data_IF_694639058341
#
_entry.id   IF_694639058341
#
_cell.length_a   1.000
_cell.length_b   1.000
_cell.length_c   1.000
_cell.angle_alpha   90.00
_cell.angle_beta   90.00
_cell.angle_gamma   90.00
#
_symmetry.space_group_name_H-M   'P 1'
#
loop_
_entity.id
_entity.type
_entity.pdbx_description
1 polymer ?
#
# COMPACT_ATOMS: atom_id res chain seq x y z
N UNK A 1 -8.79 7.50 -7.48
CA UNK A 1 -7.77 6.93 -6.70
C UNK A 1 -7.33 7.97 -5.54
N UNK A 2 -8.49 8.88 -4.81
CA UNK A 2 -8.44 9.94 -3.30
C UNK A 2 -8.70 9.00 -2.57
N UNK A 3 -9.93 7.83 -2.93
CA UNK A 3 -10.08 7.18 -1.71
C UNK A 3 -9.14 6.44 -1.38
N UNK A 4 -8.36 5.51 -2.36
CA UNK A 4 -7.40 4.60 -2.17
C UNK A 4 -6.25 5.52 -1.37
N UNK A 5 -5.71 6.48 -1.31
CA UNK A 5 -4.91 7.74 -0.92
C UNK A 5 -5.02 8.00 0.61
N UNK A 6 -6.30 8.16 0.61
CA UNK A 6 -6.72 8.45 2.39
C UNK A 6 -7.24 7.62 2.57
N UNK A 7 -7.06 5.96 2.58
CA UNK A 7 -7.13 4.76 3.29
C UNK A 7 -5.75 4.52 3.82
N UNK A 8 -4.71 4.43 2.18
CA UNK A 8 -3.35 4.43 2.85
C UNK A 8 -2.67 5.42 3.74
N UNK A 9 -2.91 6.67 3.65
CA UNK A 9 -2.38 7.43 4.56
C UNK A 9 -3.03 7.34 5.85
N UNK A 10 -4.42 7.27 6.10
CA UNK A 10 -4.61 6.13 7.16
C UNK A 10 -4.29 5.47 7.84
N UNK A 11 -3.04 4.67 7.54
CA UNK A 11 -2.26 3.46 7.88
C UNK A 11 -0.90 4.28 8.25
N UNK A 12 -0.33 5.48 8.19
CA UNK A 12 1.14 5.68 8.48
C UNK A 12 0.84 6.60 9.55
N UNK A 13 1.94 6.80 10.30
CA UNK A 13 2.03 7.45 12.15
C UNK A 13 1.53 8.68 11.71
N UNK A 14 1.72 9.65 10.91
CA UNK A 14 1.45 11.11 10.86
C UNK A 14 0.46 10.93 9.17
N UNK A 15 -0.51 10.37 8.70
CA UNK A 15 -1.52 10.59 7.98
C UNK A 15 -1.32 12.05 6.89
N UNK A 16 -1.25 12.63 7.36
CA UNK A 16 -1.10 13.95 6.71
C UNK A 16 0.08 14.67 6.19
N UNK A 17 1.30 13.85 6.17
CA UNK A 17 2.77 13.46 6.14
C UNK A 17 2.80 12.61 4.79
N UNK A 18 1.55 11.98 4.18
CA UNK A 18 1.96 10.94 3.61
C UNK A 18 2.05 11.86 2.08
N UNK A 19 3.31 10.88 1.18
CA UNK A 19 3.74 11.69 -0.19
C UNK A 19 3.88 9.69 -1.02
N UNK A 20 2.60 10.25 -1.91
CA UNK A 20 2.69 9.19 -2.09
C UNK A 20 3.55 9.30 -4.25
N UNK A 21 4.29 7.94 -4.29
CA UNK A 21 5.12 8.31 -5.58
C UNK A 21 4.09 7.77 -6.85
N UNK A 22 5.05 6.62 -7.54
CA UNK A 22 4.31 6.08 -8.85
C UNK A 22 2.70 4.79 -8.45
N UNK A 23 2.06 5.25 -8.55
CA UNK A 23 0.54 4.56 -8.27
C UNK A 23 -0.22 3.61 -10.06
N UNK A 24 0.63 2.18 -9.69
CA UNK A 24 -0.29 1.72 -10.77
C UNK A 24 -1.70 0.77 -10.33
N UNK A 25 -2.80 1.16 -10.99
CA UNK A 25 -4.14 0.31 -11.06
C UNK A 25 -4.02 -0.92 -12.27
N UNK A 26 -4.42 -2.00 -11.76
CA UNK A 26 -4.62 -2.95 -12.92
C UNK A 26 -5.55 -4.11 -12.12
N UNK A 27 -6.07 -5.25 -12.79
CA UNK A 27 -6.98 -6.36 -12.21
C UNK A 27 -5.73 -7.46 -12.34
N UNK A 28 -5.59 -7.75 -11.09
CA UNK A 28 -4.46 -8.78 -10.93
C UNK A 28 -4.90 -10.06 -10.42
N UNK A 29 -4.27 -10.79 -10.24
CA UNK A 29 -4.38 -12.38 -9.01
C UNK A 29 -4.02 -12.13 -8.07
N UNK A 30 -4.86 -12.42 -7.20
CA UNK A 30 -4.40 -12.85 -5.43
C UNK A 30 -3.90 -13.96 -5.66
N UNK A 31 -3.27 -14.62 -4.15
CA UNK A 31 -2.87 -15.91 -3.80
C UNK A 31 -3.56 -16.94 -3.73
N UNK A 32 -5.78 -16.31 -4.03
CA UNK A 32 -6.06 -17.96 -4.65
C UNK A 32 -6.49 -17.54 -6.16
N UNK A 33 -5.83 -17.11 -6.74
CA UNK A 33 -5.78 -17.25 -8.55
C UNK A 33 -7.47 -16.22 -8.90
N UNK A 34 -7.89 -15.57 -7.79
CA UNK A 34 -8.89 -14.17 -7.76
C UNK A 34 -8.60 -13.54 -8.52
N UNK A 35 -9.66 -13.13 -9.53
CA UNK A 35 -9.42 -11.23 -9.91
C UNK A 35 -9.35 -10.03 -8.95
N UNK A 36 -8.83 -9.51 -8.86
CA UNK A 36 -9.13 -7.85 -7.58
C UNK A 36 -8.70 -7.30 -8.52
N UNK A 37 -9.27 -6.25 -8.35
CA UNK A 37 -9.26 -4.44 -8.82
C UNK A 37 -7.91 -3.62 -7.59
N UNK A 38 -7.03 -3.70 -8.14
CA UNK A 38 -5.71 -3.48 -7.33
C UNK A 38 -5.03 -1.99 -7.80
N UNK A 39 -4.37 -1.47 -6.04
CA UNK A 39 -3.63 -0.28 -6.79
C UNK A 39 -2.34 -0.51 -6.44
N UNK A 40 -1.49 -0.79 -6.67
CA UNK A 40 0.09 -0.60 -6.71
C UNK A 40 0.82 0.28 -6.33
N UNK A 41 2.02 0.48 -5.53
CA UNK A 41 2.87 1.74 -5.47
C UNK A 41 2.96 1.79 -4.40
N UNK A 42 3.96 3.00 -3.82
CA UNK A 42 4.74 3.37 -2.91
C UNK A 42 4.44 5.18 -2.41
N UNK A 43 4.32 4.62 -0.91
CA UNK A 43 4.55 6.01 -0.02
C UNK A 43 5.34 6.01 0.85
N UNK A 44 5.63 7.45 1.55
CA UNK A 44 6.49 7.89 1.93
C UNK A 44 5.98 8.41 3.31
N UNK A 45 6.27 8.51 4.42
CA UNK A 45 5.61 9.43 5.71
C UNK A 45 6.30 10.00 6.17
N UNK A 46 6.13 10.25 7.62
CA UNK A 46 6.75 11.23 8.64
C UNK A 46 6.92 10.14 10.13
N UNK A 47 7.26 10.57 10.85
CA UNK A 47 7.35 10.16 12.48
C UNK A 47 6.67 11.54 13.02
N UNK A 48 6.15 11.43 14.22
CA UNK A 48 5.83 12.56 14.87
C UNK A 48 7.10 13.58 14.64
N UNK A 49 7.99 13.18 14.74
CA UNK A 49 9.83 13.51 15.21
C UNK A 49 9.68 14.10 13.86
N UNK A 50 9.08 14.42 12.66
CA UNK A 50 9.89 14.88 11.77
C UNK A 50 10.78 14.32 10.60
N UNK A 51 11.07 13.08 11.63
CA UNK A 51 11.82 11.73 10.66
C UNK A 51 10.94 11.78 9.74
N UNK A 52 11.83 11.50 8.19
CA UNK A 52 11.14 10.43 7.34
C UNK A 52 11.02 8.79 7.31
N UNK A 53 9.77 8.44 7.13
CA UNK A 53 9.50 6.79 7.26
C UNK A 53 10.43 5.69 6.28
N UNK A 54 10.83 6.37 5.35
CA UNK A 54 11.07 5.58 4.25
C UNK A 54 10.31 5.17 2.99
N UNK A 55 10.65 4.38 2.16
CA UNK A 55 9.92 4.22 0.54
C UNK A 55 9.30 2.97 1.25
N UNK A 56 8.00 3.00 1.60
CA UNK A 56 7.14 1.33 1.70
C UNK A 56 6.46 1.68 0.53
N UNK A 57 6.69 0.07 0.30
CA UNK A 57 5.37 -0.48 -0.94
C UNK A 57 4.39 -0.36 0.11
N UNK A 58 2.92 0.12 -0.84
CA UNK A 58 1.91 -0.62 -0.63
C UNK A 58 0.88 -1.22 -1.61
N UNK A 59 -0.32 -1.87 -1.24
CA UNK A 59 -1.51 -2.09 -1.86
C UNK A 59 -2.88 -2.05 -1.47
N UNK A 60 -3.49 -1.55 -2.74
CA UNK A 60 -5.11 -1.13 -2.03
C UNK A 60 -5.92 -1.75 -2.86
N UNK A 61 -6.82 -2.87 -1.83
CA UNK A 61 -7.57 -3.74 -2.93
C UNK A 61 -9.48 -2.77 -3.25
N UNK A 62 -8.96 -2.44 -4.38
CA UNK A 62 -10.35 -1.06 -4.72
C UNK A 62 -12.05 -2.02 -4.43
N UNK A 63 -11.59 -3.18 -4.45
CA UNK A 63 -13.52 -3.66 -4.39
C UNK A 63 -13.43 -3.83 -2.78
N UNK A 64 -12.69 -4.05 -1.96
CA UNK A 64 -12.39 -4.79 -0.82
C UNK A 64 -12.00 -2.89 -0.07
N UNK A 65 -11.82 -2.06 -0.52
CA UNK A 65 -11.28 -1.00 0.54
C UNK A 65 -10.66 -0.91 1.24
N UNK A 66 -9.63 -2.29 1.15
CA UNK A 66 -8.63 -2.00 1.78
C UNK A 66 -7.44 -1.52 1.74
N UNK A 67 -6.50 -1.14 2.41
CA UNK A 67 -4.92 -1.18 2.26
C UNK A 67 -4.31 -1.62 3.01
N UNK A 68 -2.92 -1.89 2.80
CA UNK A 68 -1.95 -2.45 2.90
C UNK A 68 -0.96 -1.88 3.04
N UNK A 69 0.35 -1.45 4.08
CA UNK A 69 1.47 -0.45 3.89
C UNK A 69 2.51 -1.48 4.58
N UNK A 70 3.59 -2.17 3.51
CA UNK A 70 4.61 -2.74 3.69
C UNK A 70 5.58 -1.77 4.90
N UNK A 71 5.21 -1.81 6.28
CA UNK A 71 6.28 -1.53 7.70
C UNK A 71 6.64 -2.08 7.98
N UNK A 72 6.27 -3.57 7.88
CA UNK A 72 7.43 -5.05 8.91
C UNK A 72 8.15 -6.02 8.16
N UNK A 73 8.52 -7.06 8.63
CA UNK A 73 9.37 -7.67 8.12
C UNK A 73 8.56 -8.35 6.83
N UNK A 74 9.94 -8.91 5.72
CA UNK A 74 9.51 -9.38 4.63
C UNK A 74 8.95 -10.72 4.87
N UNK A 75 8.33 -11.41 5.69
CA UNK A 75 7.60 -12.34 5.84
C UNK A 75 5.88 -12.45 6.36
N UNK A 76 5.72 -10.86 6.76
CA UNK A 76 4.21 -10.39 6.82
C UNK A 76 3.40 -10.43 6.05
N UNK A 77 2.08 -10.62 6.54
CA UNK A 77 0.82 -11.03 5.32
C UNK A 77 1.14 -9.55 4.23
N UNK A 78 1.28 -8.56 4.71
CA UNK A 78 1.29 -7.12 3.27
C UNK A 78 2.09 -7.39 2.89
N UNK A 79 3.60 -7.62 3.16
CA UNK A 79 4.84 -7.99 2.17
C UNK A 79 4.38 -8.84 1.35
N UNK A 80 3.57 -9.97 2.18
CA UNK A 80 3.68 -11.17 1.04
C UNK A 80 2.47 -10.67 0.04
N UNK A 81 1.56 -10.15 0.52
CA UNK A 81 0.31 -9.96 -0.32
C UNK A 81 0.71 -8.71 -1.27
N UNK A 82 1.77 -7.89 -1.29
CA UNK A 82 2.37 -7.02 -2.08
C UNK A 82 3.52 -7.96 -3.30
N UNK A 83 3.89 -8.40 -2.46
CA UNK A 83 4.85 -9.38 -3.73
C UNK A 83 3.69 -10.49 -4.64
N UNK A 84 2.81 -10.84 -4.10
CA UNK A 84 2.63 -11.79 -4.97
C UNK A 84 1.07 -10.99 -6.29
N UNK A 85 0.85 -10.08 -5.37
CA UNK A 85 -0.43 -9.68 -6.54
C UNK A 85 0.49 -8.14 -6.67
N UNK A 86 1.35 -7.04 -6.52
CA UNK A 86 1.87 -6.07 -7.35
C UNK A 86 3.36 -6.10 -7.95
N UNK A 87 4.19 -7.34 -7.98
CA UNK A 87 5.57 -7.88 -8.29
C UNK A 87 5.38 -9.02 -9.50
N UNK A 88 3.49 -8.75 -9.62
CA UNK A 88 3.42 -9.98 -11.01
C UNK A 88 3.11 -8.62 -12.05
#
# INVERSE_FOLDING_TARGET
MVKAKTTIAAKLEEPASAEFGEMKRAIRKNTLGRSVDTICGRVKGKKPSGEDTGDRPFLYLVTEDEAFVVDGPANSAAASAYRNICSS
#
